data_IF_272706030069
#
_entry.id   IF_272706030069
#
_cell.length_a   1.000
_cell.length_b   1.000
_cell.length_c   1.000
_cell.angle_alpha   90.00
_cell.angle_beta   90.00
_cell.angle_gamma   90.00
#
_symmetry.space_group_name_H-M   'P 1'
#
loop_
_entity.id
_entity.type
_entity.pdbx_description
1 polymer ?
#
# COMPACT_ATOMS: atom_id res chain seq x y z
N UNK A 1 -15.42 28.08 -13.13
CA UNK A 1 -16.24 27.20 -12.73
C UNK A 1 -14.79 25.32 -13.15
N UNK A 2 -14.23 25.20 -14.02
CA UNK A 2 -13.41 24.38 -13.74
C UNK A 2 -11.95 24.43 -12.43
N UNK A 3 -11.62 25.57 -12.11
CA UNK A 3 -10.99 25.52 -10.92
C UNK A 3 -11.66 25.41 -10.10
N UNK A 4 -13.09 26.07 -9.73
CA UNK A 4 -13.96 25.46 -8.15
C UNK A 4 -14.24 24.25 -8.28
N UNK A 5 -14.44 23.22 -9.30
CA UNK A 5 -14.67 21.81 -9.07
C UNK A 5 -13.28 21.29 -8.94
N UNK A 6 -12.13 21.66 -9.50
CA UNK A 6 -11.18 20.69 -8.91
C UNK A 6 -10.34 21.19 -7.55
N UNK A 7 -10.83 22.24 -6.87
CA UNK A 7 -10.00 22.39 -6.25
C UNK A 7 -11.54 21.88 -4.33
N UNK A 8 -12.71 21.83 -4.58
CA UNK A 8 -13.86 20.93 -4.53
C UNK A 8 -12.99 19.28 -4.39
N UNK A 9 -12.70 18.83 -5.86
CA UNK A 9 -12.34 17.35 -5.40
C UNK A 9 -11.03 17.28 -4.39
N UNK A 10 -10.53 18.31 -4.60
CA UNK A 10 -9.12 18.52 -3.89
C UNK A 10 -9.62 18.18 -2.03
N UNK A 11 -10.51 19.56 -1.66
CA UNK A 11 -10.90 19.11 -0.25
C UNK A 11 -11.95 17.91 -0.33
N UNK A 12 -12.32 17.73 -0.64
CA UNK A 12 -13.55 15.69 -0.76
C UNK A 12 -12.41 15.18 -0.38
N UNK A 13 -11.30 15.00 -1.34
CA UNK A 13 -10.43 13.53 -1.43
C UNK A 13 -9.26 14.01 -0.27
N UNK A 14 -9.24 15.13 0.50
CA UNK A 14 -8.29 15.21 1.65
C UNK A 14 -9.06 14.80 3.01
N UNK A 15 -10.85 14.68 2.96
CA UNK A 15 -11.11 14.61 3.86
C UNK A 15 -12.06 12.72 3.76
N UNK A 16 -12.02 12.58 2.42
CA UNK A 16 -12.41 11.10 2.31
C UNK A 16 -11.45 9.78 1.05
N UNK A 17 -10.62 8.89 1.80
CA UNK A 17 -10.07 8.07 0.96
C UNK A 17 -11.36 7.34 -0.08
N UNK A 18 -12.50 7.25 0.37
CA UNK A 18 -13.22 6.67 -0.21
C UNK A 18 -13.78 7.43 -1.69
N UNK A 19 -13.91 9.07 -1.53
CA UNK A 19 -14.07 10.15 -2.50
C UNK A 19 -13.36 9.78 -3.33
N UNK A 20 -11.92 9.55 -2.99
CA UNK A 20 -10.46 9.99 -3.43
C UNK A 20 -10.48 8.42 -4.75
N UNK A 21 -10.85 7.57 -3.99
CA UNK A 21 -10.97 6.32 -4.85
C UNK A 21 -11.89 5.86 -5.96
N UNK A 22 -13.31 6.98 -5.44
CA UNK A 22 -14.32 6.47 -6.68
C UNK A 22 -14.24 7.60 -7.53
N UNK A 23 -14.16 8.83 -6.82
CA UNK A 23 -14.10 10.40 -7.91
C UNK A 23 -13.20 10.41 -8.63
N UNK A 24 -12.06 10.13 -8.06
CA UNK A 24 -10.67 10.87 -8.59
C UNK A 24 -10.25 9.85 -9.22
N UNK A 25 -9.80 8.49 -8.74
CA UNK A 25 -9.63 7.47 -9.75
C UNK A 25 -10.28 6.97 -10.40
N UNK A 26 -11.76 6.83 -10.20
CA UNK A 26 -12.42 6.04 -10.76
C UNK A 26 -12.91 4.81 -10.83
N UNK A 27 -12.35 4.21 -9.47
CA UNK A 27 -12.36 2.65 -9.60
C UNK A 27 -13.72 2.07 -8.55
N UNK A 28 -14.22 1.45 -8.65
CA UNK A 28 -15.07 0.72 -7.94
C UNK A 28 -15.23 0.17 -6.83
N UNK A 29 -16.07 0.75 -5.71
CA UNK A 29 -15.31 0.92 -4.37
C UNK A 29 -16.72 -0.19 -4.14
N UNK A 30 -16.17 -1.67 -3.42
CA UNK A 30 -17.17 -2.28 -3.08
C UNK A 30 -16.95 -2.75 -1.27
N UNK A 31 -18.20 -3.66 -1.02
CA UNK A 31 -18.49 -3.76 0.73
C UNK A 31 -17.13 -3.86 1.45
N UNK A 32 -15.90 -4.85 0.38
CA UNK A 32 -14.48 -5.18 1.50
C UNK A 32 -13.33 -4.54 1.57
N UNK A 33 -13.95 -3.11 0.31
CA UNK A 33 -13.10 -1.82 0.35
C UNK A 33 -13.45 -0.90 2.12
N UNK A 34 -14.50 -1.00 2.25
CA UNK A 34 -14.86 -0.50 3.06
C UNK A 34 -14.28 -0.71 4.30
N UNK A 35 -14.23 -2.26 4.94
CA UNK A 35 -14.02 -2.82 5.73
C UNK A 35 -12.34 -2.52 5.77
N UNK A 36 -11.73 -2.91 4.91
CA UNK A 36 -10.12 -2.45 4.52
C UNK A 36 -10.00 -0.90 5.17
N UNK A 37 -10.38 0.03 4.48
CA UNK A 37 -10.60 1.22 5.11
C UNK A 37 -10.21 1.01 5.90
N UNK A 38 -11.39 1.04 7.09
CA UNK A 38 -11.77 1.01 8.26
C UNK A 38 -10.41 0.59 8.95
N UNK A 39 -10.08 -0.82 8.37
CA UNK A 39 -9.09 -1.54 9.39
C UNK A 39 -7.87 -1.00 9.10
N UNK A 40 -7.47 0.19 8.05
CA UNK A 40 -6.67 1.15 7.65
C UNK A 40 -6.56 2.16 8.36
N UNK A 41 -7.00 2.83 8.87
CA UNK A 41 -7.68 3.76 9.43
C UNK A 41 -7.81 3.33 10.83
N UNK A 42 -8.01 2.69 11.77
CA UNK A 42 -8.02 2.28 13.13
C UNK A 42 -6.91 1.71 13.42
N UNK A 43 -6.20 0.80 12.35
CA UNK A 43 -4.85 -0.09 13.04
C UNK A 43 -3.47 0.37 12.55
N UNK A 44 -2.58 0.24 13.35
CA UNK A 44 -1.38 0.76 13.05
C UNK A 44 -0.45 -0.24 12.34
N UNK A 45 -0.72 -1.84 12.69
CA UNK A 45 -0.08 -3.01 12.29
C UNK A 45 -1.53 -3.43 11.10
N UNK A 46 -1.62 -3.30 10.11
CA UNK A 46 -3.17 -4.12 9.83
C UNK A 46 -2.88 -5.06 8.31
N UNK A 47 -2.55 -6.29 8.45
CA UNK A 47 -2.63 -7.60 7.71
C UNK A 47 -4.12 -8.00 6.80
N UNK A 48 -4.46 -7.55 5.13
CA UNK A 48 -5.20 -8.53 4.58
C UNK A 48 -5.24 -9.55 4.12
N UNK A 49 -5.10 -10.85 4.27
CA UNK A 49 -5.35 -12.32 3.84
C UNK A 49 -6.41 -12.05 2.57
N UNK A 50 -6.57 -12.25 1.09
CA UNK A 50 -7.55 -12.24 0.29
C UNK A 50 -7.73 -12.99 -0.94
N UNK A 51 -7.96 -13.15 -1.46
CA UNK A 51 -8.17 -14.32 -3.03
C UNK A 51 -7.62 -13.43 -3.55
N UNK A 52 -7.30 -13.91 -4.80
CA UNK A 52 -6.99 -12.84 -6.17
C UNK A 52 -8.48 -12.52 -6.61
N UNK A 53 -7.51 -11.37 -7.20
CA UNK A 53 -8.82 -10.57 -8.14
C UNK A 53 -10.08 -9.41 -7.00
N UNK A 54 -9.39 -9.67 -5.98
CA UNK A 54 -10.38 -8.46 -4.75
C UNK A 54 -10.18 -7.13 -4.82
N UNK A 55 -9.14 -6.94 -6.30
CA UNK A 55 -8.51 -5.82 -6.40
C UNK A 55 -7.85 -4.83 -5.26
N UNK A 56 -7.19 -5.99 -4.32
CA UNK A 56 -5.95 -5.63 -3.16
C UNK A 56 -4.62 -4.42 -3.41
N UNK A 57 -4.00 -4.87 -4.75
CA UNK A 57 -3.14 -4.09 -4.97
C UNK A 57 -3.51 -2.42 -5.40
N UNK A 58 -4.28 -2.52 -6.07
CA UNK A 58 -5.13 -1.35 -6.53
C UNK A 58 -5.75 -0.65 -5.29
N UNK A 59 -6.42 -1.06 -4.66
CA UNK A 59 -6.97 -0.57 -2.90
C UNK A 59 -5.49 0.02 -2.33
N UNK A 60 -4.52 -0.67 -2.05
CA UNK A 60 -3.73 -0.24 -1.25
C UNK A 60 -3.00 0.65 -1.80
N UNK A 61 -2.41 0.32 -2.82
CA UNK A 61 -1.59 1.69 -3.95
C UNK A 61 -2.41 2.81 -4.01
N UNK A 62 -3.63 2.92 -4.07
CA UNK A 62 -4.70 4.15 -3.92
C UNK A 62 -4.59 4.84 -2.55
N UNK A 63 -4.45 4.11 -1.98
CA UNK A 63 -4.39 4.41 0.10
C UNK A 63 -2.92 5.11 0.11
N UNK A 64 -1.95 4.13 0.07
CA UNK A 64 -0.68 5.00 -0.47
C UNK A 64 -0.27 6.65 -0.79
N UNK A 65 -1.27 6.11 -2.56
CA UNK A 65 -1.14 7.43 -2.78
C UNK A 65 -1.93 8.56 -2.11
N UNK A 66 -2.71 7.86 -2.13
CA UNK A 66 -3.73 8.86 -1.18
C UNK A 66 -3.07 9.86 0.21
N UNK A 67 -2.57 9.17 0.94
CA UNK A 67 -1.71 9.86 2.24
C UNK A 67 -0.59 10.43 1.32
N UNK A 68 0.50 9.69 0.82
CA UNK A 68 1.66 10.88 0.21
C UNK A 68 0.91 12.09 -0.70
N UNK A 69 -0.13 12.18 -1.01
CA UNK A 69 -0.99 13.36 -1.60
C UNK A 69 -1.55 14.02 -0.66
N UNK A 70 -1.97 13.53 0.19
CA UNK A 70 -2.81 14.93 1.23
C UNK A 70 -2.44 14.89 2.60
N UNK A 71 -1.07 14.04 2.88
CA UNK A 71 -0.57 14.40 3.95
C UNK A 71 0.92 14.86 3.83
N UNK A 72 1.61 15.76 3.52
CA UNK A 72 2.82 16.65 3.18
C UNK A 72 3.73 16.23 3.98
N UNK A 73 5.13 15.75 3.62
CA UNK A 73 5.87 15.32 4.11
C UNK A 73 5.94 13.54 4.33
N UNK A 74 5.39 12.76 3.64
CA UNK A 74 4.91 11.34 4.16
C UNK A 74 5.69 10.45 3.64
N UNK A 75 6.75 10.09 3.96
CA UNK A 75 7.92 8.74 3.50
C UNK A 75 6.84 7.20 3.71
N UNK A 76 6.73 6.78 2.40
CA UNK A 76 6.03 5.57 2.27
C UNK A 76 7.25 4.67 1.78
N UNK A 77 7.36 3.51 1.69
CA UNK A 77 7.98 2.42 1.34
C UNK A 77 7.28 1.89 1.02
N UNK A 78 7.13 0.67 -0.56
CA UNK A 78 6.15 -0.26 -0.75
C UNK A 78 7.39 -1.55 -1.34
N UNK A 79 6.93 -3.15 -0.35
CA UNK A 79 7.34 -3.93 -0.67
C UNK A 79 6.64 -4.44 -1.27
N UNK A 80 7.11 -5.65 -2.31
CA UNK A 80 6.71 -7.32 -2.54
C UNK A 80 7.73 -8.12 -3.08
N UNK A 81 7.22 -9.07 -3.71
CA UNK A 81 8.14 -10.32 -4.11
C UNK A 81 8.90 -10.05 -5.01
N UNK A 82 9.31 -9.28 -5.60
CA UNK A 82 9.82 -9.48 -7.12
C UNK A 82 9.96 -7.71 -6.95
N UNK A 83 10.88 -7.16 -7.98
CA UNK A 83 11.04 -5.51 -8.64
C UNK A 83 10.70 -5.11 -9.44
N UNK A 84 10.50 -6.54 -10.13
CA UNK A 84 9.37 -6.44 -11.40
C UNK A 84 8.06 -6.11 -10.60
N UNK A 85 7.15 -6.58 -10.02
CA UNK A 85 6.09 -6.27 -9.33
C UNK A 85 5.75 -4.53 -8.49
N UNK A 86 7.02 -4.86 -8.05
CA UNK A 86 7.08 -3.18 -7.41
C UNK A 86 6.79 -1.71 -8.25
N UNK A 87 7.83 -2.43 -9.74
CA UNK A 87 8.47 -1.19 -10.39
C UNK A 87 6.38 -1.32 -11.19
N UNK A 88 5.57 -2.31 -11.49
CA UNK A 88 4.15 -1.85 -11.54
C UNK A 88 3.24 -1.21 -10.82
N UNK A 89 3.73 -1.42 -9.60
CA UNK A 89 2.57 -0.46 -8.58
C UNK A 89 3.50 0.99 -8.60
N UNK A 90 4.68 1.31 -8.53
CA UNK A 90 5.30 2.74 -9.28
C UNK A 90 4.70 2.96 -10.59
N UNK A 91 4.24 2.34 -11.47
CA UNK A 91 3.95 2.95 -12.84
C UNK A 91 2.41 3.47 -12.19
N UNK A 92 1.44 2.55 -11.66
CA UNK A 92 0.06 2.62 -11.09
C UNK A 92 0.23 3.72 -10.88
N UNK A 93 0.92 3.86 -9.84
CA UNK A 93 0.48 5.58 -9.27
C UNK A 93 1.30 6.25 -10.33
N UNK A 94 2.65 6.59 -10.80
CA UNK A 94 2.38 7.56 -11.90
C UNK A 94 1.39 7.87 -12.85
N UNK A 95 0.76 6.86 -12.82
CA UNK A 95 -0.07 6.89 -14.45
C UNK A 95 -1.53 7.66 -14.01
N UNK A 96 -1.80 7.56 -12.37
CA UNK A 96 -2.63 8.22 -11.45
C UNK A 96 -2.86 9.77 -11.34
N UNK A 97 -1.32 10.04 -11.02
CA UNK A 97 -0.57 11.53 -11.14
C UNK A 97 -0.97 11.94 -12.48
N UNK A 98 -0.46 11.33 -13.39
CA UNK A 98 -0.76 11.91 -14.38
C UNK A 98 -1.14 11.65 -15.38
N UNK A 99 -2.99 10.85 -15.29
CA UNK A 99 -4.24 11.44 -15.83
C UNK A 99 -4.77 12.21 -14.68
N UNK A 100 -4.83 12.80 -13.47
CA UNK A 100 -5.64 13.31 -12.80
C UNK A 100 -5.45 14.80 -12.67
N UNK A 101 -5.77 15.63 -13.22
CA UNK A 101 -5.92 17.18 -12.69
C UNK A 101 -5.84 17.63 -11.02
N UNK A 102 -6.43 16.50 -10.31
CA UNK A 102 -6.38 16.93 -8.75
C UNK A 102 -5.08 16.36 -8.55
N UNK A 103 -4.05 15.53 -8.95
CA UNK A 103 -3.28 14.99 -8.38
C UNK A 103 -1.62 15.78 -9.18
N UNK A 104 -2.10 15.72 -10.27
CA UNK A 104 -0.98 16.22 -11.47
C UNK A 104 0.32 17.64 -11.26
N UNK A 105 -0.58 17.80 -9.87
CA UNK A 105 0.66 19.39 -8.98
C UNK A 105 1.60 18.80 -7.84
N UNK A 106 1.37 17.46 -7.72
CA UNK A 106 2.36 16.80 -6.98
C UNK A 106 3.53 16.67 -7.76
N UNK A 107 3.75 16.13 -9.40
CA UNK A 107 4.55 16.31 -10.13
C UNK A 107 5.45 17.01 -10.09
N UNK A 108 7.19 17.07 -9.72
CA UNK A 108 8.37 17.88 -9.60
C UNK A 108 7.98 17.96 -11.31
N UNK A 109 8.60 19.42 -10.87
CA UNK A 109 8.92 19.78 -12.73
C UNK A 109 10.13 19.92 -12.92
N UNK A 110 10.86 19.56 -14.22
CA UNK A 110 11.77 19.62 -14.76
C UNK A 110 12.57 17.95 -14.51
N UNK A 111 12.29 17.58 -13.72
CA UNK A 111 13.34 16.19 -13.61
C UNK A 111 11.94 14.93 -13.98
N UNK A 112 12.68 13.87 -14.35
CA UNK A 112 12.35 12.46 -14.76
C UNK A 112 11.87 12.11 -13.74
N UNK A 113 10.78 11.36 -13.76
CA UNK A 113 10.31 10.21 -12.31
C UNK A 113 11.66 9.20 -12.31
N UNK A 114 12.19 8.86 -11.11
CA UNK A 114 12.86 7.57 -10.99
C UNK A 114 11.82 6.45 -11.32
N UNK A 115 12.42 5.35 -11.68
CA UNK A 115 11.68 3.88 -11.50
C UNK A 115 11.47 3.53 -10.42
N UNK A 116 11.76 3.66 -9.48
CA UNK A 116 11.34 3.22 -8.16
C UNK A 116 11.61 3.94 -7.06
N UNK A 117 11.68 5.26 -7.39
CA UNK A 117 11.52 6.69 -5.84
C UNK A 117 11.08 7.89 -6.84
N UNK A 118 9.82 8.20 -6.25
CA UNK A 118 9.36 9.51 -6.27
C UNK A 118 9.07 10.22 -5.13
N UNK A 119 9.78 11.83 -5.26
CA UNK A 119 9.78 12.60 -4.39
C UNK A 119 8.81 13.69 -4.94
N UNK A 120 7.55 14.50 -4.43
CA UNK A 120 6.76 15.30 -4.90
C UNK A 120 6.44 16.51 -4.44
N UNK A 121 6.40 17.18 -4.95
CA UNK A 121 6.16 18.45 -4.99
C UNK A 121 5.74 19.30 -3.79
N UNK A 122 4.96 18.34 -2.45
CA UNK A 122 4.70 18.38 -1.08
C UNK A 122 5.51 17.93 -0.19
N UNK A 123 6.98 17.56 -0.69
CA UNK A 123 7.72 16.89 -0.10
C UNK A 123 7.24 15.61 0.43
N UNK A 124 6.48 14.58 0.14
CA UNK A 124 6.32 13.22 0.18
C UNK A 124 7.14 12.49 -0.85
N UNK A 125 7.31 11.55 0.26
CA UNK A 125 8.03 10.34 -0.77
C UNK A 125 7.72 9.25 -1.18
N UNK A 126 7.77 8.66 -2.13
CA UNK A 126 7.39 6.74 -2.04
C UNK A 126 8.89 5.96 -3.02
N UNK A 127 9.21 5.46 -1.72
CA UNK A 127 10.08 4.40 -2.58
C UNK A 127 9.89 2.51 -2.53
N UNK A 128 10.03 2.19 -4.02
CA UNK A 128 9.79 0.71 -3.86
C UNK A 128 11.12 0.04 -4.12
N UNK A 129 10.48 -1.25 -3.44
CA UNK A 129 11.99 -2.38 -2.97
C UNK A 129 11.35 -3.78 -3.20
N UNK A 130 12.17 -4.77 -3.41
CA UNK A 130 11.64 -5.92 -3.37
C UNK A 130 12.26 -6.94 -1.99
N UNK A 131 11.31 -7.50 -1.41
CA UNK A 131 12.05 -8.07 -0.11
C UNK A 131 13.38 -8.86 -0.61
N UNK A 132 14.11 -8.73 0.40
CA UNK A 132 15.62 -8.98 0.47
C UNK A 132 16.17 -7.49 0.21
N UNK A 133 15.44 -6.72 -0.44
CA UNK A 133 16.41 -5.29 -0.52
C UNK A 133 16.74 -4.54 0.70
N UNK A 134 17.76 -3.51 0.68
CA UNK A 134 18.75 -3.04 1.62
C UNK A 134 17.63 -1.98 2.36
N UNK A 135 17.29 -1.71 3.30
CA UNK A 135 16.61 -0.77 4.22
C UNK A 135 17.09 0.86 5.00
N UNK A 136 18.59 -0.17 5.03
CA UNK A 136 19.28 0.91 5.85
C UNK A 136 19.13 2.45 5.61
N UNK A 137 18.85 3.44 6.53
CA UNK A 137 18.83 4.60 6.24
C UNK A 137 17.46 5.48 6.23
N UNK A 138 16.23 4.40 5.59
CA UNK A 138 15.26 5.15 5.60
C UNK A 138 14.45 5.01 6.49
N UNK A 139 13.82 5.87 7.35
CA UNK A 139 12.86 5.75 8.28
C UNK A 139 11.17 6.02 7.51
N UNK A 140 10.75 5.29 7.05
CA UNK A 140 8.97 5.53 6.73
C UNK A 140 8.39 5.73 7.44
N UNK A 141 7.35 6.43 7.33
CA UNK A 141 6.12 6.65 8.05
C UNK A 141 5.11 5.83 7.84
N UNK A 142 5.47 5.09 6.83
CA UNK A 142 4.03 4.17 6.40
C UNK A 142 5.20 3.08 5.55
N UNK A 143 4.92 1.90 5.15
CA UNK A 143 5.00 0.77 5.00
C UNK A 143 3.98 -0.15 4.24
N UNK A 144 4.30 0.06 2.92
CA UNK A 144 3.29 -1.26 2.00
C UNK A 144 3.72 -2.38 2.03
N UNK A 145 3.13 -3.57 2.73
CA UNK A 145 4.11 -4.86 1.50
C UNK A 145 2.38 -5.16 0.73
N UNK A 146 2.89 -5.54 -0.06
CA UNK A 146 1.73 -6.60 -1.24
C UNK A 146 2.61 -7.61 -1.92
N UNK A 147 1.78 -8.61 -1.60
CA UNK A 147 2.00 -10.26 -1.85
C UNK A 147 3.82 -10.45 -1.72
N UNK A 148 3.97 -10.24 -0.68
CA UNK A 148 5.62 -10.49 -0.36
C UNK A 148 5.78 -11.61 -0.28
N UNK A 149 4.79 -12.68 -0.11
CA UNK A 149 5.26 -14.15 -0.25
C UNK A 149 5.64 -14.62 -1.44
N UNK A 150 6.80 -15.08 -1.25
CA UNK A 150 7.67 -16.02 -2.71
C UNK A 150 7.82 -17.54 -2.39
N UNK A 151 7.62 -17.92 -3.39
CA UNK A 151 7.28 -19.68 -3.23
C UNK A 151 6.63 -20.48 -2.67
N UNK A 152 6.86 -21.66 -2.56
CA UNK A 152 6.05 -22.89 -2.03
C UNK A 152 6.63 -23.62 -1.06
N UNK A 153 8.28 -23.44 -1.03
CA UNK A 153 9.28 -24.26 -0.08
C UNK A 153 9.62 -23.83 1.19
N UNK A 154 9.06 -24.23 2.23
CA UNK A 154 9.50 -24.22 4.25
C UNK A 154 10.84 -22.88 3.72
N UNK A 155 11.72 -23.03 2.91
CA UNK A 155 12.89 -22.48 3.00
C UNK A 155 12.73 -21.08 2.45
N UNK A 156 12.16 -21.02 1.70
CA UNK A 156 11.32 -19.86 1.09
C UNK A 156 10.45 -18.61 1.60
N UNK A 157 9.55 -19.19 2.29
CA UNK A 157 8.15 -19.25 3.10
C UNK A 157 9.48 -18.37 4.40
N UNK A 158 10.60 -19.09 4.94
CA UNK A 158 11.54 -18.98 5.82
C UNK A 158 12.25 -17.50 5.54
N UNK A 159 12.44 -17.88 4.56
CA UNK A 159 13.64 -16.40 4.17
C UNK A 159 12.66 -14.90 4.26
N UNK A 160 11.77 -15.30 3.65
CA UNK A 160 10.75 -13.55 3.76
C UNK A 160 10.52 -13.96 5.30
N UNK A 161 10.22 -14.42 6.31
CA UNK A 161 10.16 -14.56 7.36
C UNK A 161 11.27 -13.63 8.19
N UNK A 162 11.96 -14.35 7.61
CA UNK A 162 14.00 -13.95 8.55
C UNK A 162 14.08 -12.33 7.90
N UNK A 163 14.15 -12.10 6.57
CA UNK A 163 13.62 -10.73 6.28
C UNK A 163 12.23 -9.61 7.10
N UNK A 164 11.61 -10.04 7.04
CA UNK A 164 10.25 -9.36 7.88
C UNK A 164 10.81 -8.65 9.06
N UNK A 165 11.27 -10.01 10.39
CA UNK A 165 11.59 -10.07 11.17
C UNK A 165 13.17 -9.20 11.98
N UNK A 166 14.23 -9.56 10.92
CA UNK A 166 15.43 -9.05 10.61
C UNK A 166 15.76 -7.72 9.68
N UNK A 167 15.33 -7.78 9.01
CA UNK A 167 15.11 -6.36 8.44
C UNK A 167 13.91 -5.05 8.07
N UNK A 168 12.58 -5.46 8.06
CA UNK A 168 11.86 -4.50 7.57
C UNK A 168 11.41 -4.00 9.13
N UNK A 169 11.04 -4.81 10.12
CA UNK A 169 10.48 -4.89 11.16
C UNK A 169 11.16 -3.70 12.35
N UNK A 170 12.36 -3.69 12.19
CA UNK A 170 13.44 -2.73 12.32
C UNK A 170 13.74 -1.40 11.69
N UNK A 171 13.50 -1.26 10.50
CA UNK A 171 13.14 0.10 10.32
C UNK A 171 12.20 0.82 10.55
N UNK A 172 11.06 0.44 10.83
CA UNK A 172 9.95 1.18 11.85
C UNK A 172 10.01 1.67 12.99
N UNK A 173 9.80 2.56 13.02
CA UNK A 173 10.04 3.73 14.28
C UNK A 173 8.21 3.41 14.96
N UNK A 174 8.48 3.91 16.68
CA UNK A 174 6.92 4.33 17.00
C UNK A 174 5.87 4.62 16.29
N UNK A 175 5.94 5.16 15.68
CA UNK A 175 4.51 5.97 15.28
C UNK A 175 4.39 5.18 13.55
N UNK A 176 5.53 4.95 12.67
CA UNK A 176 5.52 3.88 11.50
C UNK A 176 4.18 3.16 11.41
N UNK A 177 3.52 3.36 10.07
CA UNK A 177 2.17 2.22 9.90
C UNK A 177 2.90 1.03 8.79
N UNK A 178 2.44 -0.26 9.35
CA UNK A 178 2.67 -1.52 8.45
C UNK A 178 0.96 -1.93 7.96
N UNK A 179 1.04 -1.63 6.43
CA UNK A 179 -0.29 -2.39 5.94
C UNK A 179 0.19 -3.14 5.09
N UNK A 180 -0.29 -4.57 5.13
CA UNK A 180 -0.24 -5.66 4.44
C UNK A 180 -1.65 -6.37 3.71
N UNK A 181 -0.81 -6.79 2.54
CA UNK A 181 -1.91 -7.49 1.84
C UNK A 181 -1.21 -8.67 1.11
N UNK A 182 -2.11 -9.61 1.16
CA UNK A 182 -1.45 -10.74 -0.05
C UNK A 182 -2.44 -11.80 0.18
N UNK A 183 -1.92 -12.97 -0.78
CA UNK A 183 -2.63 -14.18 -0.36
C UNK A 183 -1.87 -15.22 -0.10
N UNK A 184 -2.50 -15.95 1.05
CA UNK A 184 -2.09 -17.02 1.76
C UNK A 184 -1.43 -17.76 1.01
N UNK A 185 -0.23 -18.82 1.25
CA UNK A 185 0.31 -19.79 0.30
C UNK A 185 0.17 -21.07 1.41
N UNK A 186 0.34 -21.07 2.76
CA UNK A 186 0.15 -22.17 3.63
C UNK A 186 -0.38 -21.96 5.15
N UNK A 187 -0.98 -23.20 5.55
CA UNK A 187 -0.96 -22.33 7.48
C UNK A 187 -0.09 -22.65 7.87
N UNK A 188 0.84 -21.96 7.46
CA UNK A 188 2.38 -21.93 8.85
C UNK A 188 3.27 -20.87 7.89
N UNK A 189 2.47 -20.03 7.06
CA UNK A 189 3.54 -18.85 6.23
C UNK A 189 3.31 -17.96 7.19
N UNK A 190 3.45 -16.69 6.84
CA UNK A 190 4.23 -15.22 7.62
C UNK A 190 2.83 -14.62 7.79
N UNK A 191 2.00 -14.28 7.00
CA UNK A 191 0.62 -14.18 7.51
C UNK A 191 0.05 -14.97 8.75
N UNK A 192 -0.01 -16.37 8.86
CA UNK A 192 -0.52 -17.30 9.72
C UNK A 192 0.23 -17.07 11.04
N UNK A 193 1.62 -16.91 10.61
CA UNK A 193 2.65 -16.45 12.36
C UNK A 193 1.82 -14.85 12.60
N UNK A 194 1.56 -13.80 11.77
CA UNK A 194 1.08 -12.43 12.44
C UNK A 194 -0.47 -12.63 12.91
N UNK A 195 -1.14 -13.58 12.39
CA UNK A 195 -2.67 -13.53 13.01
C UNK A 195 -2.47 -14.27 14.40
N UNK A 196 -1.49 -14.53 15.20
CA UNK A 196 -0.67 -15.14 16.40
C UNK A 196 -0.61 -13.81 17.57
N UNK A 197 -0.05 -12.90 16.86
CA UNK A 197 0.44 -11.62 17.32
C UNK A 197 -0.49 -10.50 17.44
N UNK A 198 -0.67 -10.25 19.29
CA UNK A 198 -1.81 -9.10 19.46
C UNK A 198 -1.44 -7.77 18.95
N UNK A 199 -0.04 -7.59 18.35
CA UNK A 199 0.37 -6.09 17.46
C UNK A 199 -0.18 -5.92 16.11
N UNK A 200 -0.71 -7.09 15.39
CA UNK A 200 -1.54 -7.23 14.13
C UNK A 200 -3.02 -7.83 14.61
N UNK A 201 -3.26 -6.42 13.46
CA UNK A 201 -4.77 -7.07 13.09
C UNK A 201 -5.05 -7.52 11.95
N UNK A 202 -5.45 -8.86 11.96
CA UNK A 202 -5.60 -9.96 10.21
C UNK A 202 -7.08 -10.13 9.97
N UNK A 203 -6.90 -9.77 9.13
CA UNK A 203 -8.71 -9.97 8.65
C UNK A 203 -8.11 -10.86 7.28
N UNK A 204 -9.15 -11.88 7.75
CA UNK A 204 -9.34 -12.77 6.03
C UNK A 204 -10.71 -12.97 5.17
N UNK A 205 -10.07 -12.85 3.96
CA UNK A 205 -11.15 -12.70 2.85
C UNK A 205 -11.30 -13.76 1.61
N UNK A 206 -11.71 -15.17 1.91
CA UNK A 206 -11.34 -16.07 0.69
C UNK A 206 -12.72 -15.46 0.05
N UNK A 207 -12.24 -16.36 -0.98
CA UNK A 207 -12.85 -16.63 -2.28
C UNK A 207 -14.32 -16.55 -2.80
N UNK A 208 -15.08 -17.58 -1.71
CA UNK A 208 -16.00 -17.92 -1.61
C UNK A 208 -16.20 -17.46 0.06
N UNK A 209 -17.13 -17.33 0.46
CA UNK A 209 -17.86 -16.58 1.98
C UNK A 209 -18.67 -17.99 2.48
N UNK A 210 -18.73 -18.01 3.52
CA UNK A 210 -19.47 -19.18 4.35
C UNK A 210 -21.34 -19.00 3.79
N UNK A 211 -21.42 -18.41 3.30
CA UNK A 211 -22.70 -18.11 2.60
C UNK A 211 -22.67 -18.03 0.93
N UNK A 212 -21.57 -18.59 0.37
CA UNK A 212 -21.41 -19.25 -0.89
C UNK A 212 -21.78 -18.20 -2.05
N UNK A 213 -21.48 -17.19 -1.57
CA UNK A 213 -21.42 -15.45 -2.74
C UNK A 213 -20.30 -15.04 -2.83
#
# INVERSE_FOLDING_TARGET
MKEFVLEMDREMSKKSFRYFFTDVLEFLYNHHHEAWGKGLDENQYYCVKASRDHGKSVFFMSYALWLAAFNPGTHIMIFSHSLEQTLEHMRFIRNNIESSDVLRHLKPQGKPWAKSYFEFTNGSRIMAKSVGGATRGFHPDVVVCDDILWGTSGTELQRTADWFYGVLLPVLHHSSRLMMVGTPFSYNDLYAELEQKETFTVETYPAIDREGV
#
